data_IF_187921825435
#
_entry.id   IF_187921825435
#
_cell.length_a   1.000
_cell.length_b   1.000
_cell.length_c   1.000
_cell.angle_alpha   90.00
_cell.angle_beta   90.00
_cell.angle_gamma   90.00
#
_symmetry.space_group_name_H-M   'P 1'
#
loop_
_entity.id
_entity.type
_entity.pdbx_description
1 polymer ?
#
# COMPACT_ATOMS: atom_id res chain seq x y z
N UNK A 1 -10.00 14.18 -4.87
CA UNK A 1 -9.76 12.91 -3.55
C UNK A 1 -8.78 13.58 -2.67
N UNK A 2 -7.26 13.73 -2.94
CA UNK A 2 -5.70 14.37 -2.16
C UNK A 2 -7.01 15.53 -0.53
N UNK A 3 -7.51 16.30 -1.33
CA UNK A 3 -7.94 17.89 -0.67
C UNK A 3 -8.86 17.22 0.43
N UNK A 4 -9.56 16.08 -0.01
CA UNK A 4 -10.25 15.44 1.31
C UNK A 4 -9.91 14.58 2.24
N UNK A 5 -8.91 14.08 2.32
CA UNK A 5 -8.36 12.92 2.88
C UNK A 5 -7.72 14.05 4.14
N UNK A 6 -6.98 14.89 3.23
CA UNK A 6 -6.30 15.99 3.74
C UNK A 6 -6.80 16.78 5.04
N UNK A 7 -7.67 17.53 4.88
CA UNK A 7 -8.78 17.95 5.39
C UNK A 7 -9.17 17.34 6.42
N UNK A 8 -9.70 15.30 6.01
CA UNK A 8 -10.13 15.22 6.94
C UNK A 8 -9.13 14.49 8.15
N UNK A 9 -8.01 14.24 7.91
CA UNK A 9 -6.52 13.97 8.55
C UNK A 9 -6.74 14.75 10.14
N UNK A 10 -6.74 16.18 9.38
CA UNK A 10 -6.58 17.24 9.86
C UNK A 10 -7.30 17.19 11.46
N UNK A 11 -8.40 16.96 10.41
CA UNK A 11 -9.86 17.39 12.02
C UNK A 11 -9.72 15.86 12.71
N UNK A 12 -9.41 14.91 12.52
CA UNK A 12 -9.16 13.85 13.20
C UNK A 12 -7.91 13.28 14.22
N UNK A 13 -6.94 14.20 13.44
CA UNK A 13 -5.58 14.45 14.26
C UNK A 13 -5.75 15.54 15.55
N UNK A 14 -5.31 14.54 16.56
CA UNK A 14 -4.71 14.53 18.23
C UNK A 14 -4.72 16.08 18.24
N UNK A 15 -5.30 17.00 19.24
CA UNK A 15 -5.22 18.46 19.83
C UNK A 15 -3.82 18.13 20.30
N UNK A 16 -3.08 19.14 20.43
CA UNK A 16 -1.56 19.31 20.77
C UNK A 16 -1.79 20.16 21.95
N UNK A 17 -0.93 20.42 22.94
CA UNK A 17 -0.69 21.53 23.90
C UNK A 17 0.03 22.32 23.56
N UNK A 18 1.33 21.95 23.14
CA UNK A 18 1.93 22.68 22.64
C UNK A 18 2.32 22.50 20.71
N UNK A 19 2.34 23.90 20.71
CA UNK A 19 2.67 23.96 18.76
C UNK A 19 3.25 23.10 18.36
N UNK A 20 4.24 22.11 18.60
CA UNK A 20 5.56 21.19 18.33
C UNK A 20 4.61 19.96 18.49
N UNK A 21 3.69 19.48 19.81
CA UNK A 21 3.06 18.15 19.66
C UNK A 21 1.70 18.57 18.42
N UNK A 22 1.54 19.49 18.60
CA UNK A 22 -0.11 19.73 17.59
C UNK A 22 0.98 19.59 16.10
N UNK A 23 1.87 19.82 15.58
CA UNK A 23 2.80 19.93 14.29
C UNK A 23 2.82 18.05 14.07
N UNK A 24 3.23 17.76 15.30
CA UNK A 24 3.92 16.16 15.05
C UNK A 24 2.59 15.36 15.04
N UNK A 25 1.42 15.23 15.79
CA UNK A 25 0.19 14.89 15.79
C UNK A 25 -0.26 15.31 14.07
N UNK A 26 -0.03 16.26 13.44
CA UNK A 26 -0.88 16.27 12.33
C UNK A 26 0.14 15.55 10.90
N UNK A 27 1.28 15.44 11.33
CA UNK A 27 1.97 14.97 10.42
C UNK A 27 1.57 13.22 10.38
N UNK A 28 1.97 12.35 11.89
CA UNK A 28 1.46 11.23 12.16
C UNK A 28 0.04 10.72 11.40
N UNK A 29 -0.56 11.95 11.22
CA UNK A 29 -2.52 11.71 11.21
C UNK A 29 -2.32 11.71 9.90
N UNK A 30 -1.55 12.75 8.87
CA UNK A 30 -2.07 12.89 8.07
C UNK A 30 -1.16 11.80 6.87
N UNK A 31 0.17 11.92 7.62
CA UNK A 31 0.97 10.36 6.53
C UNK A 31 0.07 9.36 6.56
N UNK A 32 -0.32 8.91 7.66
CA UNK A 32 -1.33 7.21 8.02
C UNK A 32 -2.69 7.64 7.10
N UNK A 33 -2.87 8.72 7.32
CA UNK A 33 -4.19 8.92 6.44
C UNK A 33 -4.16 8.63 4.68
N UNK A 34 -2.84 8.86 4.83
CA UNK A 34 -2.54 9.03 2.97
C UNK A 34 -2.36 7.41 2.41
N UNK A 35 -1.45 7.09 3.38
CA UNK A 35 -0.84 5.63 3.17
C UNK A 35 -2.12 4.58 3.22
N UNK A 36 -2.72 5.01 4.27
CA UNK A 36 -4.10 4.40 4.10
C UNK A 36 -5.20 4.00 2.98
N UNK A 37 -5.24 5.54 2.43
CA UNK A 37 -6.19 5.35 0.91
C UNK A 37 -5.61 5.26 -0.04
N UNK A 38 -4.19 5.15 -0.27
CA UNK A 38 -3.50 5.07 -1.25
C UNK A 38 -3.33 3.39 -1.23
N UNK A 39 -3.28 3.12 -0.46
CA UNK A 39 -2.84 1.21 0.17
C UNK A 39 -4.16 0.44 -0.54
N UNK A 40 -5.57 1.25 0.51
CA UNK A 40 -7.05 0.43 0.20
C UNK A 40 -6.65 0.44 -2.14
N UNK A 41 -5.58 1.25 -2.58
CA UNK A 41 -6.57 1.17 -4.13
C UNK A 41 -5.30 0.42 -4.83
N UNK A 42 -4.51 -0.18 -3.97
CA UNK A 42 -3.23 -1.10 -4.31
C UNK A 42 -3.24 -2.48 -4.45
N UNK A 43 -2.94 -2.91 -5.19
CA UNK A 43 -2.69 -4.70 -5.48
C UNK A 43 -1.62 -5.25 -4.22
N UNK A 44 -2.22 -5.87 -3.68
CA UNK A 44 -0.92 -6.43 -2.16
C UNK A 44 0.36 -6.69 -2.68
N UNK A 45 0.68 -6.84 -3.59
CA UNK A 45 2.32 -7.30 -4.58
C UNK A 45 2.90 -5.72 -4.83
N UNK A 46 1.96 -4.83 -4.14
CA UNK A 46 2.61 -3.42 -4.36
C UNK A 46 2.36 -2.68 -3.19
N UNK A 47 1.79 -2.85 -2.13
CA UNK A 47 1.72 -2.26 -1.42
C UNK A 47 3.15 -2.07 -0.01
N UNK A 48 4.46 -2.97 -0.40
CA UNK A 48 5.18 -2.74 0.70
C UNK A 48 6.18 -1.99 -0.45
N UNK A 49 6.17 -1.99 -1.47
CA UNK A 49 6.92 -1.29 -3.07
C UNK A 49 6.65 -0.01 -2.53
N UNK A 50 4.91 0.27 -2.49
CA UNK A 50 4.37 1.96 -1.94
C UNK A 50 5.21 2.37 -0.69
N UNK A 51 4.35 1.52 0.66
CA UNK A 51 5.42 1.94 1.59
C UNK A 51 7.06 1.56 1.68
N UNK A 52 7.39 1.09 0.98
CA UNK A 52 9.18 1.51 1.01
C UNK A 52 9.42 2.49 0.74
N UNK A 53 8.87 3.17 -0.63
CA UNK A 53 9.04 4.44 -1.33
C UNK A 53 8.94 5.36 -0.47
N UNK A 54 7.62 5.75 0.04
CA UNK A 54 7.36 6.68 0.91
C UNK A 54 8.17 6.87 2.30
N UNK A 55 8.40 6.23 3.25
CA UNK A 55 9.54 5.39 4.12
C UNK A 55 11.00 6.39 3.31
N UNK A 56 11.30 6.07 2.42
CA UNK A 56 12.66 6.16 1.76
C UNK A 56 12.31 8.10 1.41
N UNK A 57 11.69 8.23 1.13
CA UNK A 57 10.99 10.11 1.04
C UNK A 57 11.12 11.06 2.03
N UNK A 58 10.27 10.25 3.46
CA UNK A 58 10.31 10.42 4.63
C UNK A 58 11.64 11.01 4.64
N UNK A 59 12.25 10.23 5.08
CA UNK A 59 13.50 10.01 5.49
C UNK A 59 14.75 10.73 5.09
N UNK A 60 14.36 10.81 3.66
CA UNK A 60 15.41 11.71 2.91
C UNK A 60 15.15 13.40 3.26
N UNK A 61 13.46 13.03 3.03
CA UNK A 61 13.45 14.64 3.31
C UNK A 61 13.85 15.18 5.08
N UNK A 62 13.60 14.26 6.55
CA UNK A 62 14.40 14.29 7.41
C UNK A 62 15.81 14.42 7.59
N UNK A 63 16.48 14.29 6.39
CA UNK A 63 17.68 14.24 6.11
C UNK A 63 18.82 12.55 7.09
N UNK A 64 17.74 11.90 7.74
CA UNK A 64 18.29 11.19 8.47
C UNK A 64 19.11 9.50 7.33
N UNK A 65 18.92 9.94 5.76
CA UNK A 65 19.61 9.09 5.04
C UNK A 65 19.74 9.91 3.57
N UNK A 66 21.01 9.60 3.15
CA UNK A 66 21.78 10.79 2.31
C UNK A 66 21.00 9.57 0.38
N UNK A 67 20.73 10.52 -0.48
CA UNK A 67 20.84 10.15 -1.71
C UNK A 67 21.61 8.96 -2.17
N UNK A 68 22.88 8.91 -1.58
CA UNK A 68 24.09 8.43 -2.12
C UNK A 68 23.91 7.04 -1.56
N UNK A 69 24.02 6.57 -0.28
CA UNK A 69 23.19 5.54 0.34
C UNK A 69 22.03 4.78 -0.11
N UNK A 70 21.07 5.30 -0.05
CA UNK A 70 19.45 4.97 -0.89
C UNK A 70 20.34 4.91 -2.36
N UNK A 71 20.48 5.04 -3.06
CA UNK A 71 21.24 4.73 -4.54
C UNK A 71 21.69 3.79 -4.59
N UNK A 72 22.78 3.55 -3.22
CA UNK A 72 23.56 2.17 -3.14
C UNK A 72 22.21 1.02 -2.45
N UNK A 73 21.86 1.45 -2.08
CA UNK A 73 20.82 0.01 -1.85
C UNK A 73 20.16 -0.10 -3.26
N UNK A 74 19.18 1.04 -3.78
CA UNK A 74 18.55 0.80 -5.06
C UNK A 74 19.19 -0.34 -6.45
N UNK A 75 20.09 0.25 -6.42
CA UNK A 75 20.87 0.10 -8.02
C UNK A 75 21.91 -1.19 -7.59
N UNK A 76 21.76 -1.38 -6.05
CA UNK A 76 23.34 -2.57 -5.89
C UNK A 76 24.23 -2.63 -6.91
N UNK A 77 25.07 -1.82 -6.71
CA UNK A 77 26.05 -2.11 -7.86
C UNK A 77 26.95 -3.59 -7.12
N UNK A 78 27.75 -4.17 -8.35
CA UNK A 78 28.58 -5.29 -7.93
C UNK A 78 29.88 -5.35 -8.74
N UNK A 79 30.35 -5.48 -8.02
CA UNK A 79 32.12 -5.80 -8.78
C UNK A 79 32.09 -7.35 -9.56
N UNK A 80 32.50 -6.97 -10.62
CA UNK A 80 32.31 -7.97 -11.63
C UNK A 80 33.62 -9.36 -11.56
N UNK A 81 33.56 -10.10 -12.27
CA UNK A 81 34.62 -10.94 -12.22
C UNK A 81 35.16 -11.44 -10.68
N UNK A 82 34.68 -11.34 -9.73
CA UNK A 82 34.95 -11.84 -8.40
C UNK A 82 34.75 -13.46 -7.75
N UNK A 83 35.39 -13.83 -7.29
CA UNK A 83 34.98 -15.43 -7.13
C UNK A 83 35.23 -15.31 -4.84
N UNK A 84 33.51 -15.60 -4.97
CA UNK A 84 33.36 -15.65 -3.46
C UNK A 84 34.86 -16.51 -2.34
N UNK A 85 35.36 -16.26 -1.45
CA UNK A 85 36.56 -16.72 -0.71
C UNK A 85 35.49 -17.92 -0.06
N UNK A 86 34.54 -17.88 0.02
CA UNK A 86 33.77 -18.54 1.30
C UNK A 86 32.40 -19.32 0.62
N UNK A 87 32.42 -20.59 0.93
CA UNK A 87 30.97 -21.74 0.59
C UNK A 87 29.61 -21.18 0.34
N UNK A 88 29.55 -20.46 1.32
CA UNK A 88 28.04 -19.92 1.50
C UNK A 88 27.55 -18.25 0.64
N UNK A 89 28.19 -17.70 -0.28
CA UNK A 89 28.06 -16.61 -0.76
C UNK A 89 28.22 -16.89 -2.16
N UNK A 90 27.39 -16.79 -3.19
CA UNK A 90 27.91 -16.69 -4.40
C UNK A 90 28.22 -15.49 -4.85
N UNK A 91 29.22 -16.00 -6.11
CA UNK A 91 30.25 -14.55 -6.58
C UNK A 91 29.34 -13.58 -7.14
N UNK A 92 28.29 -13.36 -7.49
CA UNK A 92 27.69 -12.17 -7.42
C UNK A 92 27.33 -11.49 -5.76
N UNK A 93 26.36 -11.94 -4.96
CA UNK A 93 26.92 -11.63 -3.62
C UNK A 93 27.72 -11.08 -3.49
N UNK A 94 29.18 -11.54 -3.36
CA UNK A 94 29.77 -11.09 -3.12
C UNK A 94 30.62 -10.29 -3.87
N UNK A 95 30.36 -10.33 -5.07
CA UNK A 95 30.55 -8.54 -5.62
C UNK A 95 29.98 -7.55 -5.16
N UNK A 96 28.95 -7.81 -4.64
CA UNK A 96 28.12 -6.75 -4.27
C UNK A 96 28.57 -6.50 -2.48
N UNK A 97 29.15 -7.34 -1.90
CA UNK A 97 29.74 -7.25 -0.64
C UNK A 97 31.29 -6.41 -0.75
N UNK A 98 31.95 -6.74 -2.21
CA UNK A 98 33.14 -6.15 -2.55
C UNK A 98 32.83 -4.58 -2.86
N UNK A 99 31.88 -4.19 -3.40
CA UNK A 99 31.15 -2.79 -3.86
C UNK A 99 30.71 -2.36 -2.69
N UNK A 100 30.14 -3.06 -1.64
CA UNK A 100 29.91 -2.40 -0.21
C UNK A 100 31.13 -1.67 0.62
N UNK A 101 32.46 -2.88 0.87
CA UNK A 101 32.95 -2.78 1.49
C UNK A 101 33.83 -1.61 0.60
N UNK A 102 33.99 -0.67 -0.27
CA UNK A 102 34.66 0.17 -1.08
C UNK A 102 33.93 1.30 -0.36
N UNK A 103 32.70 1.63 0.72
CA UNK A 103 32.22 2.66 1.05
C UNK A 103 32.98 2.91 2.65
N UNK A 104 33.46 3.97 3.10
CA UNK A 104 34.11 4.28 3.92
C UNK A 104 33.74 3.64 5.03
N UNK A 105 31.84 3.31 5.20
CA UNK A 105 31.34 3.14 6.24
C UNK A 105 31.48 1.44 6.10
N UNK A 106 31.54 0.65 5.13
CA UNK A 106 31.92 -0.70 5.51
C UNK A 106 33.68 -1.47 5.03
N UNK A 107 33.97 -0.15 5.31
CA UNK A 107 35.48 -0.56 5.49
C UNK A 107 35.94 -2.15 5.98
N UNK A 108 36.73 -3.06 5.15
CA UNK A 108 36.97 -4.09 5.67
C UNK A 108 35.66 -5.19 6.03
N UNK A 109 34.52 -4.65 5.49
CA UNK A 109 33.94 -5.99 5.55
C UNK A 109 34.10 -6.97 5.11
N UNK A 110 34.39 -7.39 3.33
CA UNK A 110 34.90 -8.55 2.35
C UNK A 110 35.78 -8.68 3.76
N UNK A 111 37.02 -8.53 3.85
CA UNK A 111 38.21 -9.11 5.07
C UNK A 111 37.74 -9.69 6.09
N UNK A 112 36.46 -8.84 6.77
CA UNK A 112 36.11 -9.76 7.81
C UNK A 112 34.95 -11.03 7.99
N UNK A 113 34.25 -10.82 6.66
CA UNK A 113 33.41 -12.16 6.14
C UNK A 113 34.78 -13.50 5.97
N UNK A 114 35.70 -12.90 5.14
CA UNK A 114 36.59 -13.96 4.83
C UNK A 114 37.51 -14.95 5.75
N UNK A 115 37.89 -13.86 7.26
CA UNK A 115 38.62 -14.37 8.03
C UNK A 115 37.87 -14.59 9.23
N UNK A 116 36.42 -13.82 9.63
CA UNK A 116 35.42 -14.75 10.44
C UNK A 116 34.72 -15.32 9.85
N UNK A 117 34.69 -16.23 8.64
CA UNK A 117 33.64 -17.16 7.80
C UNK A 117 32.47 -17.76 8.94
N UNK A 118 32.79 -18.62 9.54
CA UNK A 118 31.90 -19.62 10.79
C UNK A 118 30.68 -18.74 11.57
N UNK A 119 31.26 -17.12 11.54
CA UNK A 119 30.35 -16.19 12.24
C UNK A 119 28.80 -16.27 11.28
N UNK A 120 29.60 -15.24 9.89
CA UNK A 120 28.97 -14.71 9.00
C UNK A 120 28.20 -15.97 8.44
N UNK A 121 29.04 -17.52 8.27
CA UNK A 121 28.02 -18.56 7.77
C UNK A 121 26.59 -18.82 8.32
N UNK A 122 27.09 -18.82 9.80
CA UNK A 122 25.56 -18.91 10.89
C UNK A 122 24.65 -17.52 10.66
N UNK A 123 24.78 -16.65 10.38
CA UNK A 123 24.29 -15.64 10.03
C UNK A 123 23.18 -15.36 8.59
N UNK A 124 23.97 -15.94 7.49
CA UNK A 124 23.21 -16.09 6.09
C UNK A 124 22.83 -17.80 6.22
N UNK A 125 23.17 -18.57 6.50
CA UNK A 125 22.48 -19.69 6.81
C UNK A 125 20.92 -19.58 8.00
N UNK A 126 20.97 -18.77 8.80
CA UNK A 126 19.77 -18.40 9.73
C UNK A 126 18.18 -18.15 8.57
N UNK A 127 17.09 -18.79 9.29
CA UNK A 127 15.78 -18.79 8.54
C UNK A 127 15.70 -17.33 8.60
N UNK A 128 15.91 -16.47 9.44
CA UNK A 128 15.27 -14.74 9.50
C UNK A 128 16.53 -14.01 9.88
N UNK A 129 17.72 -14.20 8.45
CA UNK A 129 18.66 -13.61 9.11
C UNK A 129 18.08 -11.56 9.22
N UNK A 130 17.01 -11.44 8.89
CA UNK A 130 17.04 -10.08 9.02
C UNK A 130 16.44 -9.83 10.83
N UNK A 131 16.03 -10.42 11.33
CA UNK A 131 15.88 -10.48 12.62
C UNK A 131 17.39 -10.75 13.92
N UNK A 132 18.23 -11.35 13.18
CA UNK A 132 19.62 -11.85 13.95
C UNK A 132 20.08 -10.38 13.86
N UNK A 133 21.04 -10.63 15.23
CA UNK A 133 22.00 -9.38 15.11
C UNK A 133 23.45 -9.51 14.33
N UNK A 134 23.83 -8.80 13.50
CA UNK A 134 25.29 -8.18 13.38
C UNK A 134 26.14 -8.31 13.90
N UNK A 135 27.01 -9.22 13.28
CA UNK A 135 28.57 -9.49 14.24
C UNK A 135 29.10 -8.09 14.43
N UNK A 136 30.26 -8.12 15.84
CA UNK A 136 30.97 -7.29 16.35
C UNK A 136 30.44 -5.62 15.59
N UNK A 137 30.98 -4.94 15.42
CA UNK A 137 30.76 -3.72 14.76
C UNK A 137 29.61 -3.57 13.58
N UNK A 138 29.29 -3.87 13.28
CA UNK A 138 28.30 -4.39 12.06
C UNK A 138 27.46 -4.26 12.66
N UNK A 139 26.89 -4.24 13.81
CA UNK A 139 25.29 -4.44 15.08
C UNK A 139 25.11 -2.69 15.12
N UNK A 140 25.91 -2.18 15.07
CA UNK A 140 26.23 -0.62 14.97
C UNK A 140 25.73 0.36 13.65
N UNK A 141 25.36 -0.59 12.56
CA UNK A 141 24.94 0.38 10.94
C UNK A 141 23.52 0.72 11.83
N UNK A 142 23.52 1.92 10.69
CA UNK A 142 21.72 2.60 10.35
C UNK A 142 21.16 1.04 9.88
N UNK A 143 19.79 1.45 10.34
CA UNK A 143 19.14 0.74 9.72
C UNK A 143 18.88 0.47 7.92
N UNK A 144 19.29 1.41 7.24
CA UNK A 144 19.52 1.63 5.90
C UNK A 144 20.80 0.88 5.38
N UNK A 145 21.90 1.36 6.25
CA UNK A 145 23.00 0.25 6.14
C UNK A 145 22.90 -1.21 6.53
N UNK A 146 22.30 -1.64 7.46
CA UNK A 146 22.02 -3.43 7.61
C UNK A 146 21.06 -3.37 6.34
N UNK A 147 19.84 -3.04 5.74
CA UNK A 147 19.56 -3.54 4.71
C UNK A 147 20.27 -3.37 3.69
N UNK A 148 21.08 -2.64 3.41
CA UNK A 148 22.60 -2.71 2.28
C UNK A 148 23.24 -3.75 2.42
N UNK A 149 23.41 -4.50 3.95
CA UNK A 149 24.03 -5.58 4.01
C UNK A 149 23.06 -6.70 3.64
N UNK A 150 21.92 -6.85 4.34
CA UNK A 150 20.63 -8.08 3.81
C UNK A 150 21.14 -8.33 2.41
N UNK A 151 20.73 -7.10 1.17
CA UNK A 151 20.77 -7.20 0.14
C UNK A 151 22.02 -7.92 -0.32
N UNK A 152 23.37 -7.71 -0.34
CA UNK A 152 24.38 -8.33 -0.36
C UNK A 152 24.50 -9.98 0.04
N UNK A 153 24.23 -9.70 1.70
CA UNK A 153 24.60 -11.33 1.97
C UNK A 153 23.09 -12.67 1.41
N UNK A 154 21.75 -12.10 1.60
CA UNK A 154 20.22 -12.90 1.95
C UNK A 154 19.79 -12.14 0.85
N UNK A 155 19.59 -11.81 -0.50
CA UNK A 155 19.02 -10.74 -1.32
C UNK A 155 17.62 -11.76 -1.24
N UNK A 156 17.03 -12.83 -1.28
CA UNK A 156 15.89 -13.76 -1.01
C UNK A 156 15.13 -12.82 -0.09
N UNK A 157 15.79 -12.25 1.00
CA UNK A 157 14.63 -12.15 2.61
C UNK A 157 14.65 -10.89 2.29
N UNK A 158 14.60 -9.70 1.42
CA UNK A 158 14.85 -8.43 1.16
C UNK A 158 13.37 -7.81 1.09
N UNK A 159 12.07 -8.68 0.95
CA UNK A 159 10.58 -8.22 1.61
C UNK A 159 10.59 -8.43 2.62
N UNK A 160 11.13 -8.99 3.83
CA UNK A 160 10.91 -9.29 5.20
C UNK A 160 12.07 -8.07 5.78
N UNK A 161 13.10 -7.97 4.76
CA UNK A 161 14.12 -6.94 5.29
C UNK A 161 13.59 -5.59 5.77
N UNK A 162 12.90 -5.24 4.36
CA UNK A 162 12.32 -3.94 4.09
C UNK A 162 10.72 -3.87 5.23
N UNK A 163 10.15 -5.34 5.28
CA UNK A 163 8.82 -4.79 6.27
C UNK A 163 9.74 -4.21 7.44
N UNK A 164 10.57 -5.01 7.83
CA UNK A 164 11.40 -4.50 9.62
C UNK A 164 11.67 -3.42 9.55
N UNK A 165 12.22 -2.43 8.47
CA UNK A 165 12.85 -1.52 8.06
C UNK A 165 11.80 -0.38 8.18
N UNK A 166 10.54 -0.36 7.29
CA UNK A 166 9.84 0.07 7.92
C UNK A 166 8.63 0.26 8.98
N UNK A 167 8.92 -1.08 9.42
CA UNK A 167 8.09 -1.20 11.16
C UNK A 167 9.29 -0.03 12.36
N UNK A 168 10.73 -0.27 11.88
CA UNK A 168 11.82 0.32 12.60
C UNK A 168 11.63 2.33 12.70
N UNK A 169 11.09 2.24 11.14
CA UNK A 169 11.28 4.17 10.94
C UNK A 169 9.82 4.54 10.96
N UNK A 170 9.06 3.88 10.83
CA UNK A 170 7.86 4.26 10.73
C UNK A 170 6.55 3.63 11.43
N UNK A 171 6.82 2.67 12.10
CA UNK A 171 5.59 2.07 13.07
C UNK A 171 5.01 0.48 12.52
N UNK A 172 4.76 -0.34 13.41
CA UNK A 172 3.96 -1.59 12.88
C UNK A 172 2.73 -1.50 11.61
N UNK A 173 2.39 -0.11 11.76
CA UNK A 173 1.20 0.12 11.23
C UNK A 173 0.72 0.52 10.07
N UNK A 174 2.04 0.69 9.44
CA UNK A 174 2.79 0.78 7.87
C UNK A 174 3.53 -0.19 7.15
N UNK A 175 3.48 -1.63 8.07
CA UNK A 175 3.15 -3.53 7.54
C UNK A 175 2.78 -4.28 7.53
N UNK A 176 1.42 -4.07 9.00
CA UNK A 176 0.52 -4.48 9.06
C UNK A 176 -0.36 -5.28 8.01
N UNK A 177 -0.27 -6.11 7.58
CA UNK A 177 -1.51 -6.60 6.43
C UNK A 177 -2.50 -6.96 7.28
N UNK A 178 -3.04 -5.94 7.77
CA UNK A 178 -4.75 -6.35 8.16
C UNK A 178 -5.48 -5.54 7.18
N UNK A 179 -6.50 -6.87 6.82
CA UNK A 179 -7.47 -6.00 5.54
C UNK A 179 -8.19 -5.07 5.99
N UNK A 180 -8.44 -4.13 5.65
CA UNK A 180 -9.18 -3.06 6.01
C UNK A 180 -10.68 -3.17 6.07
N UNK A 181 -10.87 -3.11 6.91
CA UNK A 181 -12.65 -3.28 7.13
C UNK A 181 -13.54 -2.47 6.63
N UNK A 182 -14.83 -2.84 5.24
CA UNK A 182 -15.32 -2.02 4.70
C UNK A 182 -15.89 -1.13 5.57
N UNK A 183 -16.39 -1.29 6.81
CA UNK A 183 -17.00 -0.09 7.69
C UNK A 183 -15.94 1.33 7.46
N UNK A 184 -14.41 1.00 7.64
CA UNK A 184 -13.27 2.04 7.70
C UNK A 184 -13.78 2.27 6.21
N UNK A 185 -13.87 1.97 5.17
CA UNK A 185 -13.85 2.51 3.85
C UNK A 185 -15.07 3.47 3.52
N UNK A 186 -16.20 2.58 4.54
CA UNK A 186 -17.58 3.08 4.28
C UNK A 186 -17.30 5.06 5.30
N UNK A 187 -16.55 4.99 6.03
CA UNK A 187 -16.59 6.24 6.59
C UNK A 187 -16.46 7.40 5.89
N UNK A 188 -15.30 7.37 5.13
CA UNK A 188 -15.44 7.77 3.88
C UNK A 188 -16.39 8.35 2.38
N UNK A 189 -17.28 7.25 2.18
CA UNK A 189 -18.29 7.06 1.38
C UNK A 189 -19.45 8.38 1.44
N UNK A 190 -19.27 8.87 0.52
CA UNK A 190 -20.53 10.40 0.36
C UNK A 190 -21.35 9.64 -1.10
N UNK A 191 -22.39 10.54 -1.29
CA UNK A 191 -23.21 10.18 -2.28
C UNK A 191 -22.18 10.87 -3.98
N UNK A 192 -20.80 11.89 -3.35
CA UNK A 192 -19.88 11.99 -4.67
C UNK A 192 -18.87 11.43 -4.11
N UNK A 193 -18.86 10.20 -3.57
CA UNK A 193 -17.95 9.26 -2.92
C UNK A 193 -17.95 8.13 -3.24
N UNK A 194 -18.17 7.45 -4.63
CA UNK A 194 -18.56 5.77 -4.90
C UNK A 194 -17.80 5.30 -4.63
N UNK A 195 -17.96 4.39 -3.68
CA UNK A 195 -16.93 2.71 -3.43
C UNK A 195 -16.77 2.14 -4.62
N UNK A 196 -15.45 1.67 -5.47
CA UNK A 196 -14.77 0.70 -6.34
C UNK A 196 -14.10 -0.31 -5.77
N UNK A 197 -15.06 -1.16 -6.13
CA UNK A 197 -14.07 -2.34 -5.99
C UNK A 197 -13.22 -3.08 -7.05
N UNK A 198 -12.01 -3.54 -7.15
CA UNK A 198 -10.99 -4.49 -7.71
C UNK A 198 -11.34 -5.83 -7.54
N UNK A 199 -11.88 -6.34 -8.39
CA UNK A 199 -12.53 -7.78 -8.03
C UNK A 199 -10.79 -8.47 -8.42
N UNK A 200 -10.81 -9.57 -7.29
CA UNK A 200 -9.90 -10.42 -7.36
C UNK A 200 -10.35 -12.02 -7.50
N UNK A 201 -9.97 -12.75 -8.55
CA UNK A 201 -10.76 -13.88 -8.64
C UNK A 201 -11.24 -14.56 -7.29
N UNK A 202 -12.46 -15.39 -6.85
CA UNK A 202 -12.85 -15.67 -5.34
C UNK A 202 -13.75 -14.92 -5.02
N UNK A 203 -12.95 -13.66 -4.48
CA UNK A 203 -13.32 -12.47 -3.87
C UNK A 203 -15.01 -12.18 -4.30
N UNK A 204 -15.48 -12.41 -2.93
CA UNK A 204 -17.15 -11.19 -2.96
C UNK A 204 -17.35 -10.29 -2.68
N UNK A 205 -16.96 -8.69 -2.93
CA UNK A 205 -16.78 -7.49 -2.04
C UNK A 205 -18.85 -7.45 -1.53
N UNK A 206 -19.81 -7.78 -2.13
CA UNK A 206 -20.85 -7.41 -1.99
C UNK A 206 -21.04 -8.45 -0.52
N UNK A 207 -20.81 -9.50 -0.17
CA UNK A 207 -21.03 -10.11 1.30
C UNK A 207 -21.24 -8.81 2.22
N UNK A 208 -19.73 -7.64 2.12
CA UNK A 208 -19.38 -6.76 3.22
C UNK A 208 -20.22 -5.78 2.88
N UNK A 209 -20.44 -5.09 1.92
CA UNK A 209 -21.52 -4.33 1.74
C UNK A 209 -22.84 -4.50 2.12
N UNK A 210 -23.71 -6.15 2.01
CA UNK A 210 -24.81 -6.41 2.44
C UNK A 210 -24.54 -6.00 4.22
N UNK A 211 -23.25 -6.77 4.49
CA UNK A 211 -23.28 -7.31 6.12
C UNK A 211 -23.40 -5.99 6.59
N UNK A 212 -22.48 -4.39 6.15
CA UNK A 212 -22.86 -3.14 6.48
C UNK A 212 -24.07 -2.42 6.74
N UNK A 213 -24.54 -2.56 4.86
CA UNK A 213 -26.13 -2.42 4.97
C UNK A 213 -26.76 -2.56 6.20
N UNK A 214 -26.92 -4.00 6.43
CA UNK A 214 -28.20 -4.47 7.05
C UNK A 214 -27.88 -3.70 8.64
N UNK A 215 -26.59 -3.77 8.91
CA UNK A 215 -26.39 -3.27 10.56
C UNK A 215 -26.74 -1.83 10.64
N UNK A 216 -27.06 -1.23 9.35
CA UNK A 216 -27.25 0.52 9.18
C UNK A 216 -28.72 0.67 8.12
N UNK A 217 -29.35 -0.49 8.52
CA UNK A 217 -30.81 -0.26 8.09
C UNK A 217 -31.33 -0.06 6.78
N UNK A 218 -30.25 -0.54 5.35
CA UNK A 218 -30.31 -0.73 4.56
C UNK A 218 -30.45 -1.95 4.16
N UNK A 219 -31.57 -2.90 3.42
CA UNK A 219 -31.34 -3.98 2.67
C UNK A 219 -32.16 -4.20 1.64
N UNK A 220 -32.01 -5.34 0.90
CA UNK A 220 -33.29 -5.85 -0.30
C UNK A 220 -34.58 -5.98 0.46
N UNK A 221 -35.04 -6.74 1.54
CA UNK A 221 -35.49 -6.56 2.07
C UNK A 221 -36.90 -5.29 2.48
N UNK A 222 -36.09 -4.49 2.86
CA UNK A 222 -37.05 -2.76 3.15
C UNK A 222 -37.08 -2.32 2.01
N UNK A 223 -36.39 -2.38 0.55
CA UNK A 223 -36.44 -1.88 -0.92
C UNK A 223 -35.21 -0.83 -1.04
N UNK A 224 -34.63 -0.66 0.05
CA UNK A 224 -33.59 0.88 -0.42
C UNK A 224 -32.18 0.20 -0.56
N UNK A 225 -32.13 -0.91 -0.62
CA UNK A 225 -31.11 -1.60 -1.21
C UNK A 225 -31.03 -1.72 -2.36
N UNK A 226 -29.88 -1.42 -3.43
CA UNK A 226 -30.54 -2.07 -4.64
C UNK A 226 -29.00 -2.81 -5.44
N UNK A 227 -29.31 -4.17 -6.01
CA UNK A 227 -28.15 -5.09 -6.35
C UNK A 227 -28.15 -5.19 -7.72
N UNK A 228 -27.21 -4.56 -8.98
CA UNK A 228 -27.14 -4.83 -9.90
C UNK A 228 -26.57 -5.43 -10.63
N UNK A 229 -26.56 -6.70 -11.42
CA UNK A 229 -25.50 -6.85 -11.62
C UNK A 229 -25.60 -6.75 -13.17
N UNK A 230 -24.35 -6.48 -13.87
CA UNK A 230 -24.25 -5.83 -14.96
C UNK A 230 -24.37 -6.71 -16.25
N UNK A 231 -24.78 -6.99 -17.73
CA UNK A 231 -24.57 -8.02 -18.45
C UNK A 231 -25.22 -7.21 -19.28
N UNK A 232 -25.46 -7.64 -20.52
CA UNK A 232 -26.75 -7.63 -21.70
C UNK A 232 -27.64 -6.75 -21.61
N UNK A 233 -27.78 -5.30 -21.61
CA UNK A 233 -29.14 -5.22 -21.45
C UNK A 233 -29.85 -4.79 -20.15
N UNK A 234 -28.99 -4.93 -19.24
CA UNK A 234 -29.04 -4.56 -17.65
C UNK A 234 -28.85 -2.71 -17.46
N UNK A 235 -28.45 -2.02 -18.49
CA UNK A 235 -27.98 -0.66 -18.41
C UNK A 235 -29.58 0.22 -17.74
N UNK A 236 -30.64 -0.14 -18.48
CA UNK A 236 -31.87 0.92 -18.27
C UNK A 236 -32.04 0.13 -16.63
N UNK A 237 -31.97 -0.56 -16.18
CA UNK A 237 -32.60 -1.42 -15.00
C UNK A 237 -31.27 -0.43 -13.55
N UNK A 238 -30.34 -0.75 -14.04
CA UNK A 238 -29.21 0.34 -13.23
C UNK A 238 -29.38 2.12 -13.30
N UNK A 239 -30.01 2.58 -14.43
CA UNK A 239 -30.38 3.79 -14.28
C UNK A 239 -31.22 4.18 -13.77
N UNK A 240 -32.60 3.36 -13.44
CA UNK A 240 -34.01 3.27 -12.80
C UNK A 240 -33.08 3.09 -11.31
N UNK A 241 -32.36 1.96 -10.82
CA UNK A 241 -32.17 2.27 -9.16
C UNK A 241 -31.50 3.27 -8.77
N UNK A 242 -30.05 4.12 -9.86
CA UNK A 242 -30.09 5.12 -9.41
C UNK A 242 -30.53 6.33 -9.25
N UNK A 243 -31.33 6.70 -9.91
CA UNK A 243 -32.26 7.60 -10.22
C UNK A 243 -33.19 7.14 -9.12
N UNK A 244 -33.81 6.41 -8.69
CA UNK A 244 -34.37 5.84 -7.27
C UNK A 244 -33.95 6.52 -6.07
N UNK A 245 -32.68 5.62 -5.82
CA UNK A 245 -31.50 5.70 -4.61
C UNK A 245 -31.25 7.06 -4.43
N UNK A 246 -30.84 7.94 -5.39
CA UNK A 246 -30.49 9.37 -5.32
C UNK A 246 -31.88 10.27 -4.95
N UNK A 247 -32.95 10.22 -5.24
CA UNK A 247 -33.97 10.86 -4.71
C UNK A 247 -34.76 10.18 -2.98
N UNK A 248 -34.26 8.99 -2.74
CA UNK A 248 -34.95 8.48 -1.14
C UNK A 248 -33.64 8.50 -0.28
N UNK A 249 -32.60 8.39 -1.19
CA UNK A 249 -31.33 8.12 -0.32
C UNK A 249 -30.98 6.39 -0.07
N UNK A 250 -31.16 5.90 -0.86
CA UNK A 250 -30.68 4.33 -1.26
C UNK A 250 -29.22 3.81 -1.39
N UNK A 251 -29.28 2.67 -1.14
CA UNK A 251 -27.80 2.39 -1.50
C UNK A 251 -27.88 1.58 -2.79
N UNK A 252 -27.00 1.38 -3.73
CA UNK A 252 -26.84 0.93 -5.29
C UNK A 252 -25.75 0.15 -5.43
N UNK A 253 -25.22 -1.26 -5.43
CA UNK A 253 -24.23 -2.16 -6.15
C UNK A 253 -24.45 -2.48 -7.54
N UNK A 254 -23.70 -1.93 -8.29
CA UNK A 254 -23.17 -2.12 -9.86
C UNK A 254 -22.50 -3.15 -9.93
N UNK A 255 -22.66 -4.59 -9.82
CA UNK A 255 -21.59 -5.34 -10.18
C UNK A 255 -21.09 -5.62 -11.86
N UNK A 256 -19.72 -5.76 -12.01
CA UNK A 256 -19.06 -5.89 -13.40
C UNK A 256 -19.40 -5.16 -14.24
N UNK A 257 -19.31 -3.92 -14.05
CA UNK A 257 -19.59 -2.71 -14.66
C UNK A 257 -18.08 -2.48 -16.17
N UNK A 258 -17.46 -3.06 -16.08
CA UNK A 258 -16.14 -3.49 -17.09
C UNK A 258 -17.19 -4.43 -18.27
N UNK A 259 -18.11 -5.23 -18.18
CA UNK A 259 -18.97 -5.84 -19.24
C UNK A 259 -19.59 -4.77 -19.51
N UNK A 260 -19.83 -3.90 -19.63
CA UNK A 260 -20.29 -2.55 -20.62
C UNK A 260 -19.99 -1.25 -20.58
N UNK A 261 -19.28 -1.98 -21.23
CA UNK A 261 -17.50 -0.43 -21.16
C UNK A 261 -18.98 0.92 -21.66
N UNK A 262 -19.36 0.18 -23.31
CA UNK A 262 -20.01 1.76 -23.98
C UNK A 262 -20.90 2.53 -22.98
N UNK A 263 -21.25 1.86 -22.11
CA UNK A 263 -22.43 2.47 -21.22
C UNK A 263 -21.50 3.37 -20.05
N UNK A 264 -20.26 3.42 -19.44
CA UNK A 264 -19.10 3.87 -18.55
C UNK A 264 -19.50 5.10 -18.65
N UNK A 265 -19.64 5.92 -20.17
CA UNK A 265 -19.88 7.68 -19.96
C UNK A 265 -21.23 7.81 -19.45
N UNK A 266 -22.14 6.89 -19.55
CA UNK A 266 -23.58 7.44 -19.24
C UNK A 266 -23.40 7.40 -17.57
N UNK A 267 -23.11 6.14 -17.04
CA UNK A 267 -22.42 6.10 -15.57
C UNK A 267 -21.98 7.00 -14.91
N UNK A 268 -21.05 7.24 -15.60
CA UNK A 268 -19.90 8.98 -15.00
C UNK A 268 -21.01 9.86 -15.17
N UNK A 269 -21.32 10.49 -16.01
CA UNK A 269 -22.56 11.62 -15.97
C UNK A 269 -23.61 11.59 -14.54
N UNK A 270 -24.12 10.33 -14.88
CA UNK A 270 -25.19 10.14 -13.68
C UNK A 270 -23.95 10.00 -12.48
N UNK A 271 -23.52 10.05 -11.76
CA UNK A 271 -22.34 9.67 -10.83
C UNK A 271 -22.41 11.20 -10.54
N UNK A 272 -21.59 12.06 -11.48
CA UNK A 272 -21.59 13.64 -11.40
C UNK A 272 -22.82 14.35 -10.91
N UNK A 273 -23.72 14.06 -11.63
CA UNK A 273 -25.20 14.46 -11.45
C UNK A 273 -25.29 14.38 -9.91
N UNK A 274 -25.67 13.19 -9.40
CA UNK A 274 -26.04 12.62 -8.27
C UNK A 274 -25.00 12.74 -7.09
N UNK A 275 -23.51 13.33 -7.77
CA UNK A 275 -22.56 13.48 -6.56
C UNK A 275 -23.08 15.53 -5.86
N UNK A 276 -23.70 16.22 -6.83
CA UNK A 276 -23.93 17.54 -6.32
C UNK A 276 -25.60 17.52 -6.08
N UNK A 277 -26.30 16.07 -6.93
CA UNK A 277 -28.06 17.03 -6.14
C UNK A 277 -28.87 15.34 -6.08
N UNK A 278 -28.26 15.19 -4.49
CA UNK A 278 -29.08 13.67 -4.31
C UNK A 278 -29.10 13.62 -2.72
N UNK A 279 -29.89 12.97 -2.03
CA UNK A 279 -30.30 12.56 -0.74
C UNK A 279 -28.55 11.95 -0.13
N UNK A 280 -28.91 12.52 1.27
CA UNK A 280 -27.34 12.83 1.92
C UNK A 280 -27.22 10.87 1.79
N UNK A 281 -27.46 10.52 2.27
CA UNK A 281 -27.69 9.10 2.63
C UNK A 281 -27.56 8.26 1.15
N UNK A 282 -27.82 8.84 0.10
CA UNK A 282 -26.84 8.11 -1.24
C UNK A 282 -26.09 7.16 -1.37
N UNK A 283 -25.55 6.04 -1.69
CA UNK A 283 -24.15 5.23 -1.58
C UNK A 283 -24.32 4.86 -2.86
N UNK A 284 -23.11 4.74 -3.67
CA UNK A 284 -22.74 4.22 -4.41
C UNK A 284 -21.37 2.99 -4.01
N UNK A 285 -21.98 1.46 -4.55
CA UNK A 285 -20.64 1.05 -4.83
C UNK A 285 -20.59 0.18 -6.32
N UNK A 286 -19.35 0.55 -6.62
CA UNK A 286 -19.14 -0.20 -8.27
C UNK A 286 -18.14 -1.54 -7.83
N UNK A 287 -17.99 -2.57 -9.09
CA UNK A 287 -17.30 -3.30 -8.90
C UNK A 287 -16.95 -3.97 -10.43
N UNK A 288 -15.55 -4.09 -10.57
CA UNK A 288 -15.08 -4.38 -12.01
C UNK A 288 -13.66 -5.15 -11.69
N UNK A 289 -13.67 -6.20 -12.66
CA UNK A 289 -12.10 -6.76 -12.88
C UNK A 289 -11.20 -5.49 -13.49
N UNK A 290 -10.04 -5.73 -13.37
CA UNK A 290 -8.95 -5.17 -13.22
C UNK A 290 -8.48 -5.35 -14.94
N UNK A 291 -8.70 -4.02 -15.36
CA UNK A 291 -7.85 -4.36 -17.45
C UNK A 291 -6.36 -5.24 -17.43
N UNK A 292 -6.68 -6.09 -18.55
CA UNK A 292 -5.55 -6.89 -18.39
C UNK A 292 -4.20 -6.08 -19.06
N UNK A 293 -4.42 -4.79 -19.61
CA UNK A 293 -3.44 -4.14 -20.24
C UNK A 293 -4.09 -2.09 -19.62
N UNK A 294 -2.86 -1.33 -19.30
CA UNK A 294 -2.87 -0.32 -19.27
C UNK A 294 -4.28 0.69 -19.90
N UNK A 295 -3.80 0.25 -21.52
CA UNK A 295 -4.85 0.62 -22.52
C UNK A 295 -6.00 0.06 -22.46
N UNK A 296 -6.20 -0.76 -22.15
CA UNK A 296 -7.61 -1.60 -21.83
C UNK A 296 -8.27 -1.02 -20.68
N UNK A 297 -7.83 0.35 -19.74
CA UNK A 297 -8.68 0.37 -18.70
C UNK A 297 -10.14 1.13 -19.05
N UNK A 298 -10.33 0.52 -17.53
CA UNK A 298 -11.95 0.86 -17.41
C UNK A 298 -12.47 1.40 -16.39
N UNK A 299 -11.99 1.77 -15.41
CA UNK A 299 -12.56 2.49 -14.32
C UNK A 299 -12.45 3.77 -14.28
N UNK A 300 -14.01 4.31 -14.35
CA UNK A 300 -14.65 5.63 -14.41
C UNK A 300 -13.55 6.52 -13.92
N UNK A 301 -13.55 7.81 -14.79
CA UNK A 301 -12.41 8.63 -14.17
C UNK A 301 -13.32 9.44 -13.57
#
# INVERSE_FOLDING_TARGET
>A
AFSVVFQKAIAKAEPGDTLDLRVSNLIDCITYSVFQYTSRGLFECDKLIFASQMTFQILLMNEEVTSAELDFLLRFPIKPHVTSPVDFLTNQSWGGICSLASKDEFRNLDRDIETSSKRWKKLVESELPEKEKFPQEWKNKTALQRLCMIRALRPDRMTYALADFIEEKLGSKYVESRAMEFAKSYEEASPSTPIFFILSPGVNPLKDVEALGKQMGFSMDLGNFHNVSLGQGQEAIAEAAMDTAAKHGHWVVLQNIHLVRKWLPVLEKKLEYYAEDSHPDYRMFLSAEPASTPSAHIIPQ
#
